data_IF_300064108337
#
_entry.id   IF_300064108337
#
_cell.length_a   1.000
_cell.length_b   1.000
_cell.length_c   1.000
_cell.angle_alpha   90.00
_cell.angle_beta   90.00
_cell.angle_gamma   90.00
#
_symmetry.space_group_name_H-M   'P 1'
#
loop_
_entity.id
_entity.type
_entity.pdbx_description
1 polymer ?
#
# COMPACT_ATOMS: atom_id res chain seq x y z
N UNK A 1 8.03 15.09 -1.64
CA UNK A 1 9.28 14.40 -2.01
C UNK A 1 9.60 12.88 -0.92
N UNK A 2 9.73 13.49 0.40
CA UNK A 2 10.19 12.93 1.59
C UNK A 2 9.05 11.48 1.84
N UNK A 3 7.98 11.63 1.83
CA UNK A 3 6.43 10.22 2.31
C UNK A 3 6.31 9.77 0.82
N UNK A 4 6.91 9.69 -0.06
CA UNK A 4 6.76 8.75 -1.45
C UNK A 4 7.31 7.41 -1.16
N UNK A 5 8.98 7.86 -0.62
CA UNK A 5 9.42 6.42 -0.33
C UNK A 5 9.02 5.57 0.82
N UNK A 6 8.41 5.98 1.86
CA UNK A 6 8.19 5.27 2.69
C UNK A 6 6.59 4.44 2.78
N UNK A 7 5.93 5.21 1.38
CA UNK A 7 4.70 4.82 1.06
C UNK A 7 4.59 3.48 0.25
N UNK A 8 5.73 3.60 -0.83
CA UNK A 8 5.90 2.38 -1.71
C UNK A 8 6.85 0.93 -0.66
N UNK A 9 7.41 1.06 0.63
CA UNK A 9 8.29 0.30 1.04
C UNK A 9 7.11 -0.49 1.96
N UNK A 10 5.92 0.32 2.73
CA UNK A 10 5.15 -0.40 3.15
C UNK A 10 4.30 -1.11 2.68
N UNK A 11 4.30 -0.92 1.42
CA UNK A 11 2.95 -2.27 0.78
C UNK A 11 3.40 -3.24 0.72
N UNK A 12 4.93 -3.65 0.76
CA UNK A 12 5.52 -4.53 0.24
C UNK A 12 5.87 -5.39 1.80
N UNK A 13 5.52 -4.88 3.21
CA UNK A 13 5.57 -6.03 4.19
C UNK A 13 4.08 -6.70 4.69
N UNK A 14 3.08 -5.88 3.90
CA UNK A 14 2.21 -6.84 4.49
C UNK A 14 1.31 -7.97 3.76
N UNK A 15 1.85 -8.04 2.70
CA UNK A 15 1.66 -9.23 2.06
C UNK A 15 1.66 -10.79 2.53
N UNK A 16 2.32 -11.02 3.54
CA UNK A 16 2.72 -12.52 4.05
C UNK A 16 2.56 -12.83 4.99
N UNK A 17 0.87 -12.39 6.44
CA UNK A 17 0.90 -13.21 7.16
C UNK A 17 -0.40 -13.71 6.85
N UNK A 18 -1.28 -14.30 5.96
CA UNK A 18 -1.52 -15.11 5.40
C UNK A 18 -1.38 -16.38 4.73
N UNK A 19 -0.64 -17.15 5.18
CA UNK A 19 -0.57 -18.32 4.57
C UNK A 19 -0.78 -19.80 5.47
N UNK A 20 -2.33 -19.97 6.09
CA UNK A 20 -3.02 -21.04 7.13
C UNK A 20 -3.68 -21.83 5.66
N UNK A 21 -3.77 -22.20 5.04
CA UNK A 21 -4.97 -22.61 4.06
C UNK A 21 -5.01 -23.70 4.55
N UNK A 22 -6.21 -23.97 5.11
CA UNK A 22 -6.99 -24.97 5.58
C UNK A 22 -8.22 -25.38 5.07
N UNK A 23 -7.48 -26.22 3.82
CA UNK A 23 -8.72 -27.38 3.11
C UNK A 23 -8.42 -28.48 3.37
N UNK A 24 -9.36 -28.18 4.19
CA UNK A 24 -10.06 -29.59 4.90
C UNK A 24 -11.20 -30.07 3.64
N UNK A 25 -10.82 -31.02 2.82
CA UNK A 25 -11.58 -31.46 2.02
C UNK A 25 -12.53 -33.01 2.69
N UNK A 26 -13.37 -32.83 2.99
CA UNK A 26 -14.25 -33.99 3.69
C UNK A 26 -14.68 -34.82 2.21
N UNK A 27 -13.81 -35.51 1.95
CA UNK A 27 -14.05 -37.11 1.27
C UNK A 27 -14.71 -38.02 1.90
N UNK A 28 -16.32 -38.39 2.31
CA UNK A 28 -16.73 -39.57 2.56
C UNK A 28 -17.07 -40.36 2.21
N UNK A 29 -16.45 -41.95 2.11
CA UNK A 29 -16.75 -42.97 2.02
C UNK A 29 -16.60 -44.10 3.21
N UNK A 30 -16.94 -44.35 3.30
CA UNK A 30 -17.40 -45.15 4.60
C UNK A 30 -16.89 -47.27 4.31
N UNK A 31 -16.35 -47.80 5.39
CA UNK A 31 -17.01 -48.77 6.21
C UNK A 31 -16.21 -49.64 7.18
N UNK A 32 -17.00 -50.01 8.04
CA UNK A 32 -17.38 -50.59 9.34
C UNK A 32 -15.90 -51.27 9.40
N UNK A 33 -15.46 -50.97 11.20
CA UNK A 33 -15.62 -52.43 11.85
C UNK A 33 -15.19 -52.02 13.00
N UNK A 34 -15.85 -52.07 14.33
CA UNK A 34 -15.29 -52.55 15.29
C UNK A 34 -13.81 -52.95 15.98
N UNK A 35 -13.19 -52.50 16.91
CA UNK A 35 -12.34 -53.54 18.11
C UNK A 35 -12.62 -52.27 19.15
N UNK A 36 -12.82 -52.71 20.44
CA UNK A 36 -12.48 -52.38 22.08
C UNK A 36 -10.73 -52.57 22.13
N UNK A 37 -10.30 -51.37 22.75
CA UNK A 37 -9.79 -51.55 24.14
C UNK A 37 -9.48 -50.30 24.76
N UNK A 38 -9.81 -50.34 25.49
CA UNK A 38 -9.50 -49.61 26.77
C UNK A 38 -7.99 -49.73 27.34
N UNK A 39 -7.54 -48.14 27.69
CA UNK A 39 -6.27 -47.65 28.24
C UNK A 39 -6.59 -46.94 28.77
N UNK A 40 -6.65 -46.72 30.46
CA UNK A 40 -6.64 -45.43 31.03
C UNK A 40 -5.12 -44.46 30.65
N UNK A 41 -5.21 -43.40 30.18
CA UNK A 41 -4.31 -42.54 30.04
C UNK A 41 -4.51 -41.41 31.14
N UNK A 42 -3.62 -41.05 31.91
CA UNK A 42 -3.46 -39.72 32.87
C UNK A 42 -3.68 -38.53 32.28
N UNK A 43 -4.58 -37.41 32.27
CA UNK A 43 -5.14 -36.48 31.62
C UNK A 43 -3.72 -35.08 32.52
N UNK A 44 -2.68 -35.37 31.73
CA UNK A 44 -1.70 -34.11 32.11
C UNK A 44 -2.48 -32.94 31.36
N UNK A 45 -3.16 -31.96 31.91
CA UNK A 45 -3.57 -30.82 31.68
C UNK A 45 -2.81 -30.25 30.74
N UNK A 46 -2.75 -29.82 29.54
CA UNK A 46 -1.89 -29.03 28.90
C UNK A 46 -2.61 -27.44 28.69
N UNK A 47 -2.03 -26.62 28.37
CA UNK A 47 -2.11 -25.26 29.34
C UNK A 47 -2.57 -24.53 27.60
N UNK A 48 -4.06 -24.24 27.55
CA UNK A 48 -4.75 -23.04 27.21
C UNK A 48 -4.09 -22.98 25.43
N UNK A 49 -4.60 -23.87 24.18
CA UNK A 49 -4.54 -24.05 22.92
C UNK A 49 -5.70 -23.04 22.58
N UNK A 50 -6.60 -22.80 23.25
CA UNK A 50 -8.01 -22.28 22.58
C UNK A 50 -7.70 -20.62 21.76
N UNK A 51 -6.95 -20.46 23.15
CA UNK A 51 -6.82 -18.72 23.15
C UNK A 51 -6.00 -18.60 22.38
N UNK A 52 -4.75 -18.90 21.49
CA UNK A 52 -4.20 -18.51 20.48
C UNK A 52 -4.34 -18.42 19.70
N UNK A 53 -4.96 -19.57 18.61
CA UNK A 53 -5.92 -19.70 17.50
C UNK A 53 -6.88 -18.61 17.69
N UNK A 54 -7.54 -17.82 18.55
CA UNK A 54 -8.99 -17.05 18.75
C UNK A 54 -7.91 -15.56 18.40
N UNK A 55 -6.51 -15.41 18.94
CA UNK A 55 -5.89 -14.17 18.91
C UNK A 55 -5.00 -13.97 17.44
N UNK A 56 -4.79 -14.90 17.05
CA UNK A 56 -4.39 -15.01 15.37
C UNK A 56 -4.93 -14.81 14.49
N UNK A 57 -6.52 -15.43 14.47
CA UNK A 57 -7.33 -15.27 13.38
C UNK A 57 -7.72 -13.65 13.59
N UNK A 58 -7.68 -13.15 14.96
CA UNK A 58 -8.42 -11.78 14.80
C UNK A 58 -7.32 -10.80 14.38
N UNK A 59 -5.74 -11.48 14.39
CA UNK A 59 -5.02 -10.03 14.08
C UNK A 59 -4.66 -10.28 12.55
N UNK A 60 -4.79 -11.53 11.83
CA UNK A 60 -4.94 -11.52 10.44
C UNK A 60 -6.48 -10.90 9.70
N UNK A 61 -7.54 -11.30 10.27
CA UNK A 61 -8.30 -10.32 9.68
C UNK A 61 -8.34 -8.82 10.05
N UNK A 62 -7.86 -8.20 11.04
CA UNK A 62 -7.13 -6.67 10.80
C UNK A 62 -6.17 -6.61 9.27
N UNK A 63 -4.89 -7.36 9.72
CA UNK A 63 -4.00 -6.94 8.52
C UNK A 63 -4.78 -7.29 7.22
N UNK A 64 -5.46 -7.91 6.84
CA UNK A 64 -6.60 -8.17 5.63
C UNK A 64 -7.62 -7.13 5.35
N UNK A 65 -8.43 -6.69 6.67
CA UNK A 65 -9.00 -5.02 6.17
C UNK A 65 -8.16 -3.89 6.08
N UNK A 66 -6.80 -3.65 6.90
CA UNK A 66 -6.23 -2.64 6.33
C UNK A 66 -5.26 -2.61 5.11
N UNK A 67 -5.09 -3.67 4.69
CA UNK A 67 -4.61 -4.04 3.27
C UNK A 67 -5.70 -3.71 2.33
N UNK A 68 -6.97 -4.28 2.25
CA UNK A 68 -8.28 -3.40 1.86
C UNK A 68 -8.19 -1.76 2.04
N UNK A 69 -7.90 -1.28 3.27
CA UNK A 69 -8.12 0.34 3.05
C UNK A 69 -7.00 0.65 2.20
N UNK A 70 -5.55 -0.16 1.88
CA UNK A 70 -4.62 0.78 1.61
C UNK A 70 -4.53 0.22 -0.08
N UNK A 71 -5.45 -0.43 -0.46
CA UNK A 71 -5.95 -0.80 -1.83
C UNK A 71 -6.65 0.01 -2.21
N UNK A 72 -7.96 0.59 -1.70
CA UNK A 72 -8.40 1.90 -1.46
C UNK A 72 -8.18 3.37 -1.88
N UNK A 73 -7.14 3.27 -0.59
CA UNK A 73 -6.32 4.74 -0.77
C UNK A 73 -5.58 4.88 -2.17
N UNK A 74 -4.94 3.83 -2.46
CA UNK A 74 -4.58 3.38 -4.21
C UNK A 74 -5.13 3.66 -5.17
N UNK A 75 -6.29 3.94 -4.87
CA UNK A 75 -7.68 3.46 -5.89
C UNK A 75 -7.77 1.95 -7.21
N UNK A 76 -7.28 1.05 -6.03
CA UNK A 76 -7.24 -0.49 -6.33
C UNK A 76 -8.59 -0.87 -6.04
N UNK A 77 -9.93 -0.53 -6.66
CA UNK A 77 -11.15 -1.05 -6.46
C UNK A 77 -10.89 -2.59 -7.05
N UNK A 78 -10.05 -3.30 -7.62
CA UNK A 78 -10.57 -4.37 -8.47
C UNK A 78 -10.12 -5.28 -7.27
N UNK A 79 -9.06 -4.99 -6.26
CA UNK A 79 -8.77 -5.94 -4.91
C UNK A 79 -9.95 -5.73 -4.16
N UNK A 80 -10.55 -4.77 -3.61
CA UNK A 80 -11.93 -4.71 -2.94
C UNK A 80 -13.19 -5.49 -3.54
N UNK A 81 -13.01 -5.66 -5.11
CA UNK A 81 -14.68 -6.53 -5.48
C UNK A 81 -14.38 -7.64 -5.31
N UNK A 82 -12.58 -8.36 -5.76
CA UNK A 82 -12.71 -9.71 -5.99
C UNK A 82 -12.96 -10.42 -4.38
N UNK A 83 -12.59 -9.33 -3.17
CA UNK A 83 -12.84 -9.75 -1.94
C UNK A 83 -14.58 -9.81 -2.10
N UNK A 84 -15.25 -8.70 -2.16
CA UNK A 84 -16.44 -9.12 -2.21
C UNK A 84 -17.29 -9.99 -2.76
N UNK A 85 -17.02 -10.44 -4.35
CA UNK A 85 -17.56 -11.10 -5.01
C UNK A 85 -17.15 -12.85 -5.11
N UNK A 86 -15.82 -12.97 -4.86
CA UNK A 86 -15.18 -14.10 -4.83
C UNK A 86 -14.36 -14.04 -6.28
N UNK A 87 -14.90 -13.42 -7.19
CA UNK A 87 -14.39 -13.55 -8.88
C UNK A 87 -12.88 -12.35 -8.96
N UNK A 88 -11.82 -13.23 -9.90
CA UNK A 88 -11.06 -12.58 -10.08
C UNK A 88 -11.44 -10.97 -11.16
N UNK A 89 -11.20 -9.61 -10.26
CA UNK A 89 -11.39 -8.74 -11.15
C UNK A 89 -9.88 -8.17 -11.93
N UNK A 90 -10.40 -7.65 -12.87
CA UNK A 90 -9.00 -7.24 -13.47
C UNK A 90 -8.44 -6.33 -12.57
N UNK A 91 -7.17 -5.83 -12.87
CA UNK A 91 -7.12 -4.19 -12.06
C UNK A 91 -7.89 -3.04 -12.41
N UNK A 92 -8.95 -3.07 -11.82
CA UNK A 92 -9.56 -1.55 -11.78
C UNK A 92 -9.01 -0.55 -11.63
N UNK A 93 -7.90 0.10 -12.06
CA UNK A 93 -7.43 1.27 -11.35
C UNK A 93 -8.29 2.94 -12.02
N UNK A 94 -9.02 3.47 -11.22
CA UNK A 94 -9.37 4.56 -12.14
C UNK A 94 -8.76 6.10 -12.16
N UNK A 95 -7.52 5.75 -11.39
CA UNK A 95 -6.97 7.15 -11.67
C UNK A 95 -7.49 8.62 -11.36
N UNK A 96 -8.39 8.69 -10.49
CA UNK A 96 -9.80 9.70 -10.30
C UNK A 96 -8.77 11.21 -10.57
N UNK A 97 -7.42 10.80 -9.20
CA UNK A 97 -6.38 12.20 -9.03
C UNK A 97 -5.69 12.58 -10.13
N UNK A 98 -5.32 11.42 -10.77
CA UNK A 98 -4.80 12.18 -11.69
C UNK A 98 -5.52 12.48 -13.17
N UNK A 99 -6.14 12.13 -13.54
CA UNK A 99 -7.41 12.38 -14.24
C UNK A 99 -7.96 13.91 -14.10
N UNK A 100 -8.27 14.08 -13.05
CA UNK A 100 -9.32 15.38 -12.49
C UNK A 100 -7.77 16.19 -12.33
N UNK A 101 -6.75 16.06 -12.01
CA UNK A 101 -5.05 17.32 -12.32
C UNK A 101 -4.94 17.55 -13.71
N UNK A 102 -5.22 16.37 -14.61
CA UNK A 102 -5.35 16.72 -15.86
C UNK A 102 -6.12 17.44 -16.23
N UNK A 103 -7.79 17.43 -16.81
CA UNK A 103 -8.65 18.38 -16.25
C UNK A 103 -8.59 19.64 -15.99
N UNK A 104 -8.22 19.55 -14.82
CA UNK A 104 -8.11 21.20 -14.22
C UNK A 104 -6.70 21.77 -14.91
N UNK A 105 -5.71 21.20 -15.06
CA UNK A 105 -4.47 21.74 -15.51
C UNK A 105 -4.97 22.23 -16.87
N UNK A 106 -5.54 21.35 -17.75
CA UNK A 106 -6.07 21.97 -19.46
C UNK A 106 -7.28 22.59 -19.84
N UNK A 107 -7.84 22.96 -18.38
CA UNK A 107 -8.95 23.93 -18.31
C UNK A 107 -8.42 25.35 -17.56
N UNK A 108 -7.26 25.17 -16.78
CA UNK A 108 -6.83 26.50 -16.04
C UNK A 108 -6.45 27.63 -17.04
N UNK A 109 -6.72 28.78 -16.98
CA UNK A 109 -5.53 29.79 -17.21
C UNK A 109 -4.17 30.13 -17.10
N UNK A 110 -3.59 30.78 -17.63
CA UNK A 110 -2.28 31.20 -17.52
C UNK A 110 -1.73 31.46 -16.08
N UNK A 111 -2.58 32.04 -15.30
CA UNK A 111 -2.64 32.00 -13.72
C UNK A 111 -3.29 30.88 -12.51
N UNK A 112 -4.00 30.19 -13.07
CA UNK A 112 -4.20 29.23 -12.48
C UNK A 112 -5.76 29.45 -12.05
N UNK A 113 -6.03 30.59 -11.84
CA UNK A 113 -6.99 30.96 -11.08
C UNK A 113 -9.08 30.64 -11.31
N UNK A 114 -8.35 30.66 -12.51
CA UNK A 114 -9.86 30.35 -13.54
C UNK A 114 -9.95 29.59 -14.59
N UNK A 115 -11.30 29.32 -15.19
CA UNK A 115 -11.29 28.15 -16.36
C UNK A 115 -11.05 29.37 -17.56
N UNK A 116 -10.25 28.53 -18.43
CA UNK A 116 -9.95 29.24 -20.08
C UNK A 116 -10.76 28.46 -20.94
N UNK A 117 -11.88 28.86 -21.46
CA UNK A 117 -12.75 28.62 -22.17
C UNK A 117 -12.25 28.67 -23.57
N UNK A 118 -11.32 29.68 -23.67
CA UNK A 118 -10.97 30.07 -25.38
C UNK A 118 -10.50 29.05 -26.23
N UNK A 119 -10.37 27.47 -25.63
CA UNK A 119 -10.29 26.49 -27.04
C UNK A 119 -11.46 26.31 -27.23
N UNK A 120 -12.57 26.49 -26.28
CA UNK A 120 -13.38 25.62 -26.73
C UNK A 120 -14.35 26.41 -27.85
N UNK A 121 -14.39 27.90 -27.40
CA UNK A 121 -14.67 29.01 -28.28
C UNK A 121 -14.49 28.98 -29.79
N UNK A 122 -12.75 28.90 -29.83
CA UNK A 122 -12.43 28.82 -31.16
C UNK A 122 -13.08 27.36 -32.09
N UNK A 123 -12.34 26.30 -31.14
CA UNK A 123 -13.42 25.37 -31.58
C UNK A 123 -14.86 25.25 -32.23
N UNK A 124 -15.34 25.67 -31.73
CA UNK A 124 -17.09 26.08 -32.28
C UNK A 124 -17.07 26.88 -33.69
N UNK A 125 -16.61 28.25 -33.18
CA UNK A 125 -16.42 29.28 -34.04
C UNK A 125 -15.84 29.01 -35.17
N UNK A 126 -14.83 28.64 -35.61
CA UNK A 126 -13.42 28.78 -36.49
C UNK A 126 -13.41 28.30 -37.48
N UNK A 127 -13.39 28.82 -38.83
CA UNK A 127 -13.53 28.13 -40.27
C UNK A 127 -12.13 27.80 -40.24
N UNK A 128 -11.18 28.38 -39.96
CA UNK A 128 -9.57 28.36 -40.15
C UNK A 128 -9.48 27.12 -39.22
N UNK A 129 -8.76 25.92 -40.39
CA UNK A 129 -7.67 24.59 -40.06
C UNK A 129 -6.95 24.94 -38.47
N UNK A 130 -6.02 25.51 -38.85
CA UNK A 130 -4.57 25.65 -37.89
C UNK A 130 -5.76 26.20 -36.47
N UNK A 131 -5.98 26.88 -36.54
CA UNK A 131 -6.75 27.70 -35.40
C UNK A 131 -7.48 26.25 -34.91
N UNK A 132 -8.70 25.74 -35.47
CA UNK A 132 -9.33 24.33 -34.72
C UNK A 132 -8.35 23.16 -34.33
N UNK A 133 -7.63 23.49 -34.85
CA UNK A 133 -6.18 22.07 -34.95
C UNK A 133 -5.83 22.05 -33.83
N UNK A 134 -5.31 23.34 -33.35
CA UNK A 134 -4.91 23.75 -32.17
C UNK A 134 -5.84 23.98 -31.02
N UNK A 135 -6.92 24.71 -30.82
CA UNK A 135 -8.09 24.20 -30.41
C UNK A 135 -8.66 22.84 -29.71
N UNK A 136 -8.57 21.87 -30.94
CA UNK A 136 -8.85 20.59 -30.59
C UNK A 136 -7.81 19.70 -30.07
N UNK A 137 -6.24 20.36 -30.25
CA UNK A 137 -5.04 20.00 -29.48
C UNK A 137 -5.43 20.43 -28.10
N UNK A 138 -5.46 21.23 -27.41
CA UNK A 138 -6.01 22.33 -26.14
C UNK A 138 -7.05 21.39 -25.04
N UNK A 139 -8.05 21.04 -26.10
CA UNK A 139 -9.27 20.03 -25.21
C UNK A 139 -9.22 18.70 -25.06
N UNK A 140 -8.38 18.36 -26.40
CA UNK A 140 -8.04 16.74 -26.31
C UNK A 140 -8.12 16.27 -24.90
N UNK A 141 -7.02 16.42 -23.67
CA UNK A 141 -6.57 15.93 -22.74
C UNK A 141 -8.06 16.11 -21.83
N UNK A 142 -8.93 16.91 -22.02
CA UNK A 142 -9.98 16.25 -21.17
C UNK A 142 -11.34 15.66 -21.93
N UNK A 143 -10.98 15.76 -22.92
CA UNK A 143 -12.59 14.59 -23.73
C UNK A 143 -11.46 13.16 -23.86
N UNK A 144 -10.16 12.75 -23.54
CA UNK A 144 -9.86 11.68 -23.56
C UNK A 144 -9.78 11.39 -22.18
N UNK A 145 -9.90 12.14 -20.55
CA UNK A 145 -10.39 11.84 -19.47
C UNK A 145 -11.65 11.22 -19.39
N UNK A 146 -12.41 12.37 -19.82
CA UNK A 146 -13.70 11.60 -19.77
C UNK A 146 -14.83 10.96 -20.80
N UNK A 147 -13.80 10.34 -21.85
CA UNK A 147 -14.09 9.35 -23.02
C UNK A 147 -13.94 8.22 -22.41
N UNK A 148 -12.31 8.02 -21.94
CA UNK A 148 -11.58 6.47 -21.33
C UNK A 148 -11.28 5.94 -20.13
N UNK A 149 -11.54 6.99 -19.06
CA UNK A 149 -11.31 6.84 -17.77
C UNK A 149 -12.33 6.83 -16.89
N UNK A 150 -13.06 8.11 -16.77
CA UNK A 150 -14.82 8.63 -16.50
C UNK A 150 -15.80 7.74 -17.00
N UNK A 151 -16.63 6.99 -15.98
CA UNK A 151 -17.80 6.79 -16.28
C UNK A 151 -18.74 6.59 -15.07
N UNK A 152 -19.85 6.76 -15.41
CA UNK A 152 -21.10 6.51 -14.22
C UNK A 152 -20.75 5.13 -13.44
N UNK A 153 -20.64 4.13 -14.12
CA UNK A 153 -20.26 3.10 -14.04
C UNK A 153 -19.16 3.02 -12.71
N UNK A 154 -17.95 3.64 -13.06
CA UNK A 154 -17.00 3.47 -12.49
C UNK A 154 -16.89 4.33 -11.25
N UNK A 155 -18.24 5.44 -10.96
CA UNK A 155 -18.50 6.28 -9.99
C UNK A 155 -19.16 5.06 -8.57
N UNK A 156 -20.23 4.22 -9.71
CA UNK A 156 -21.12 3.66 -8.73
C UNK A 156 -19.96 2.05 -7.91
N UNK A 157 -19.55 1.80 -8.46
CA UNK A 157 -18.19 1.09 -8.52
C UNK A 157 -17.52 1.05 -7.10
N UNK A 158 -17.04 2.59 -7.27
CA UNK A 158 -16.06 3.08 -6.18
C UNK A 158 -17.52 3.49 -4.73
N UNK A 159 -18.07 3.68 -5.20
CA UNK A 159 -19.08 3.77 -3.98
C UNK A 159 -19.39 2.49 -3.45
N UNK A 160 -20.14 1.54 -4.14
CA UNK A 160 -19.76 0.36 -3.62
C UNK A 160 -19.16 -0.16 -3.25
N UNK A 161 -17.87 -0.11 -3.49
CA UNK A 161 -16.40 -0.60 -2.97
C UNK A 161 -16.28 0.06 -1.25
N UNK A 162 -16.71 1.37 -1.40
CA UNK A 162 -16.39 1.93 0.14
C UNK A 162 -17.91 1.59 0.90
N UNK A 163 -19.08 1.77 0.72
CA UNK A 163 -19.87 0.92 1.31
C UNK A 163 -19.82 -0.52 1.80
N UNK A 164 -18.79 -1.93 0.92
CA UNK A 164 -18.46 -2.98 1.53
C UNK A 164 -17.48 -2.67 2.34
N UNK A 165 -16.36 -1.67 2.34
CA UNK A 165 -15.43 -1.64 3.34
C UNK A 165 -16.17 -1.18 5.04
N UNK A 166 -17.30 -0.49 5.00
CA UNK A 166 -18.14 -0.46 5.83
C UNK A 166 -18.65 -1.57 6.71
N UNK A 167 -18.76 -2.77 5.69
CA UNK A 167 -18.97 -4.19 6.46
C UNK A 167 -18.37 -5.41 7.22
N UNK A 168 -16.78 -4.96 6.48
CA UNK A 168 -15.78 -5.60 7.00
C UNK A 168 -15.77 -5.59 8.52
N UNK A 169 -15.27 -6.84 9.24
CA UNK A 169 -14.68 -7.12 10.42
C UNK A 169 -13.46 -7.59 10.72
N UNK A 170 -12.54 -7.54 11.62
CA UNK A 170 -13.10 -6.17 12.87
C UNK A 170 -12.87 -4.81 12.35
N UNK A 171 -14.01 -4.22 13.34
CA UNK A 171 -13.51 -2.79 13.48
C UNK A 171 -12.50 -2.57 13.89
N UNK A 172 -12.24 -1.09 12.96
CA UNK A 172 -10.50 -0.52 13.01
C UNK A 172 -10.56 1.01 13.21
N UNK A 173 -10.77 1.20 14.63
CA UNK A 173 -11.78 2.74 13.94
C UNK A 173 -10.96 3.81 13.73
N UNK A 174 -10.03 4.06 13.79
CA UNK A 174 -9.37 5.04 13.47
C UNK A 174 -9.13 5.17 11.92
N UNK A 175 -8.54 4.14 11.20
CA UNK A 175 -8.29 4.25 9.81
C UNK A 175 -9.77 3.58 8.72
N UNK A 176 -10.91 3.15 9.96
CA UNK A 176 -12.38 3.02 9.52
C UNK A 176 -12.77 4.78 8.96
N UNK A 177 -12.68 5.48 10.39
CA UNK A 177 -13.28 6.83 10.28
C UNK A 177 -12.76 7.31 9.03
N UNK A 178 -11.09 7.63 8.89
CA UNK A 178 -10.73 8.54 8.39
C UNK A 178 -10.96 7.59 6.17
N UNK A 179 -10.80 6.65 6.45
CA UNK A 179 -11.03 5.61 5.46
C UNK A 179 -12.69 6.29 4.97
N UNK A 180 -13.34 6.25 5.77
CA UNK A 180 -14.81 6.77 5.52
C UNK A 180 -14.79 8.28 4.97
N UNK A 181 -14.17 8.86 5.59
CA UNK A 181 -14.19 10.90 4.45
C UNK A 181 -13.00 10.57 3.60
N UNK A 182 -12.16 9.52 3.40
CA UNK A 182 -11.40 9.52 2.24
C UNK A 182 -12.50 8.70 0.88
N UNK A 183 -13.76 8.28 1.45
CA UNK A 183 -14.08 7.52 0.04
C UNK A 183 -15.75 8.57 0.05
N UNK A 184 -16.27 9.29 1.12
CA UNK A 184 -16.99 10.21 0.53
C UNK A 184 -16.54 11.22 -0.34
N UNK A 185 -15.12 12.04 0.04
CA UNK A 185 -14.70 12.98 -0.71
C UNK A 185 -14.44 12.48 -2.38
N UNK A 186 -13.95 11.12 -2.05
CA UNK A 186 -13.86 10.30 -3.87
C UNK A 186 -14.84 10.31 -5.01
N UNK A 187 -16.52 9.93 -3.90
CA UNK A 187 -17.37 10.01 -4.78
C UNK A 187 -18.21 11.38 -4.72
N UNK A 188 -17.47 12.43 -3.91
CA UNK A 188 -18.11 13.45 -4.04
C UNK A 188 -17.64 14.21 -5.01
N UNK A 189 -16.13 14.28 -5.60
CA UNK A 189 -15.17 14.38 -6.57
C UNK A 189 -15.60 14.15 -8.03
N UNK A 190 -16.11 12.55 -8.21
CA UNK A 190 -16.09 11.97 -8.96
C UNK A 190 -17.47 12.40 -9.74
N UNK A 191 -18.29 12.19 -9.11
CA UNK A 191 -19.63 13.12 -9.11
C UNK A 191 -19.67 14.43 -10.11
N UNK A 192 -19.08 15.81 -8.90
CA UNK A 192 -18.27 17.10 -9.68
C UNK A 192 -18.10 16.95 -11.21
N UNK A 193 -16.96 15.87 -10.93
CA UNK A 193 -16.26 15.59 -12.36
C UNK A 193 -16.70 15.05 -13.71
N UNK A 194 -17.80 14.35 -13.47
CA UNK A 194 -18.90 13.64 -14.46
C UNK A 194 -19.78 14.93 -14.69
N UNK A 195 -20.15 15.95 -13.73
CA UNK A 195 -21.24 16.99 -14.02
C UNK A 195 -20.86 17.87 -15.37
N UNK A 196 -19.29 18.21 -14.67
CA UNK A 196 -18.09 19.31 -15.88
C UNK A 196 -18.01 18.33 -16.81
N UNK A 197 -17.78 17.16 -16.91
CA UNK A 197 -17.61 16.55 -18.16
C UNK A 197 -18.51 16.09 -19.31
N UNK A 198 -20.23 15.78 -18.23
CA UNK A 198 -21.38 15.76 -19.14
C UNK A 198 -21.75 17.74 -20.27
N UNK A 199 -21.46 18.51 -18.63
CA UNK A 199 -21.13 19.76 -19.69
C UNK A 199 -20.45 20.44 -20.75
N UNK A 200 -19.31 19.78 -20.58
CA UNK A 200 -18.12 20.37 -21.75
C UNK A 200 -17.70 19.35 -22.87
N UNK A 201 -18.12 17.82 -22.63
CA UNK A 201 -17.68 16.86 -23.23
C UNK A 201 -18.93 16.27 -23.90
N UNK A 202 -19.50 15.73 -22.84
CA UNK A 202 -19.92 14.52 -23.21
C UNK A 202 -21.72 14.66 -24.11
N UNK A 203 -22.24 15.93 -22.98
CA UNK A 203 -23.78 16.11 -23.20
C UNK A 203 -23.65 17.76 -24.03
N UNK A 204 -22.20 18.07 -24.20
CA UNK A 204 -22.29 19.79 -24.81
C UNK A 204 -23.55 20.79 -24.01
N UNK A 205 -23.89 20.73 -23.06
CA UNK A 205 -24.86 21.31 -22.49
C UNK A 205 -24.70 22.56 -22.46
N UNK A 206 -23.47 23.52 -22.23
CA UNK A 206 -22.48 24.42 -22.08
C UNK A 206 -23.22 25.51 -24.09
N UNK A 207 -24.05 24.45 -24.84
CA UNK A 207 -24.43 25.24 -25.78
C UNK A 207 -25.59 25.92 -25.51
N UNK A 208 -26.13 25.64 -24.60
CA UNK A 208 -27.35 25.75 -24.14
C UNK A 208 -27.33 27.44 -23.54
N UNK A 209 -26.34 27.86 -22.84
CA UNK A 209 -26.25 28.61 -22.02
C UNK A 209 -25.19 29.56 -22.31
N UNK A 210 -24.22 29.24 -23.17
CA UNK A 210 -23.20 29.94 -23.46
C UNK A 210 -22.23 30.12 -22.18
N UNK A 211 -21.55 28.91 -21.49
CA UNK A 211 -20.81 28.33 -20.81
C UNK A 211 -21.05 29.43 -19.35
N UNK A 212 -22.73 29.81 -19.49
CA UNK A 212 -23.16 30.67 -17.58
C UNK A 212 -22.44 29.35 -16.87
N UNK A 213 -22.37 28.70 -16.78
CA UNK A 213 -22.26 27.35 -15.69
C UNK A 213 -20.27 26.73 -15.43
N UNK A 214 -19.97 26.80 -16.36
CA UNK A 214 -18.75 26.81 -16.55
C UNK A 214 -17.55 26.81 -15.55
N UNK A 215 -17.85 28.31 -14.81
CA UNK A 215 -17.20 28.48 -14.15
C UNK A 215 -17.05 27.71 -13.00
N UNK A 216 -18.37 27.86 -12.35
CA UNK A 216 -19.32 27.60 -10.94
C UNK A 216 -18.73 25.43 -10.82
N UNK A 217 -18.91 24.63 -11.82
CA UNK A 217 -18.68 23.54 -12.35
C UNK A 217 -17.04 23.45 -12.14
N UNK A 218 -16.35 24.54 -13.10
CA UNK A 218 -14.44 24.17 -12.27
C UNK A 218 -14.51 24.23 -11.22
N UNK A 219 -15.07 25.55 -10.56
CA UNK A 219 -14.63 25.70 -8.52
C UNK A 219 -15.44 24.52 -8.23
N UNK A 220 -16.44 23.93 -8.55
CA UNK A 220 -16.72 22.98 -7.45
C UNK A 220 -15.52 21.57 -7.62
N UNK A 221 -15.08 21.27 -9.06
CA UNK A 221 -14.35 20.05 -8.95
C UNK A 221 -13.00 20.61 -8.14
N UNK A 222 -12.23 22.06 -8.42
CA UNK A 222 -11.15 22.07 -7.67
C UNK A 222 -11.08 22.57 -6.33
N UNK A 223 -12.48 22.67 -5.68
CA UNK A 223 -12.53 22.23 -4.11
C UNK A 223 -12.96 20.73 -3.82
N UNK A 224 -13.79 19.90 -4.69
CA UNK A 224 -13.46 18.58 -3.81
C UNK A 224 -12.19 18.09 -4.22
N UNK A 225 -11.53 18.58 -5.19
CA UNK A 225 -9.98 17.62 -5.23
C UNK A 225 -8.96 18.02 -4.57
N UNK A 226 -8.99 19.35 -4.51
CA UNK A 226 -8.58 20.04 -3.02
C UNK A 226 -8.97 19.02 -2.00
N UNK A 227 -10.16 18.90 -1.41
CA UNK A 227 -10.58 18.07 -0.20
C UNK A 227 -10.05 16.79 -0.63
N UNK A 228 -9.93 16.39 -1.23
CA UNK A 228 -9.54 14.83 -1.47
C UNK A 228 -8.08 14.64 -1.63
N UNK A 229 -7.44 15.32 -2.03
CA UNK A 229 -6.32 15.41 -1.27
C UNK A 229 -5.81 15.49 0.13
N UNK A 230 -6.51 16.29 1.09
CA UNK A 230 -6.35 16.28 1.99
C UNK A 230 -6.81 15.18 3.06
N UNK A 231 -8.10 14.78 2.47
CA UNK A 231 -8.01 13.54 3.19
C UNK A 231 -7.10 12.05 2.68
N UNK A 232 -6.84 12.25 1.54
CA UNK A 232 -5.52 11.17 1.19
C UNK A 232 -4.55 11.44 2.06
N UNK A 233 -3.63 12.30 2.28
CA UNK A 233 -2.72 12.96 3.44
C UNK A 233 -3.23 12.38 4.66
N UNK A 234 -4.21 12.46 5.44
CA UNK A 234 -4.71 12.05 6.77
C UNK A 234 -4.65 10.31 6.39
N UNK A 235 -5.21 9.99 5.56
CA UNK A 235 -5.53 8.43 4.98
C UNK A 235 -4.00 7.98 5.40
N UNK A 236 -2.81 8.42 4.72
CA UNK A 236 -1.71 8.12 4.81
C UNK A 236 -1.24 7.85 6.01
N UNK A 237 -1.21 9.13 6.95
CA UNK A 237 -1.01 9.30 8.21
C UNK A 237 -1.50 8.20 9.14
N UNK A 238 -2.73 8.00 8.73
CA UNK A 238 -3.69 7.17 9.81
C UNK A 238 -3.10 5.74 9.52
N UNK A 239 -2.70 5.08 8.06
CA UNK A 239 -2.61 3.73 7.64
C UNK A 239 -1.23 3.84 8.09
N UNK A 240 -0.11 4.92 8.43
CA UNK A 240 1.39 4.64 8.75
C UNK A 240 1.31 4.13 10.38
N UNK A 241 0.06 4.69 10.80
CA UNK A 241 0.44 4.48 12.59
C UNK A 241 -0.75 3.06 12.54
N UNK A 242 -1.64 2.69 11.93
CA UNK A 242 -2.05 1.52 11.73
C UNK A 242 -0.91 0.43 11.67
N UNK A 243 -0.11 0.72 10.57
CA UNK A 243 0.77 -0.20 10.61
C UNK A 243 1.73 -0.10 11.60
N UNK A 244 1.84 0.48 12.66
CA UNK A 244 2.97 0.37 13.26
C UNK A 244 2.12 0.22 14.12
N UNK A 245 1.25 0.07 14.78
CA UNK A 245 0.60 -0.68 15.66
C UNK A 245 0.26 -2.31 15.41
N UNK A 246 0.19 -2.72 14.43
CA UNK A 246 -0.02 -4.41 14.05
C UNK A 246 1.95 -4.84 14.14
N UNK A 247 2.35 -3.80 13.47
CA UNK A 247 3.85 -4.88 13.40
C UNK A 247 4.29 -4.63 14.89
N UNK A 248 3.79 -4.23 15.77
CA UNK A 248 3.81 -4.19 17.72
C UNK A 248 3.53 -5.11 18.19
N UNK A 249 2.08 -5.68 17.70
CA UNK A 249 1.01 -6.69 17.76
C UNK A 249 1.45 -8.28 17.08
N UNK A 250 1.89 -7.94 15.85
CA UNK A 250 2.91 -9.04 15.76
C UNK A 250 4.05 -9.55 16.63
N UNK A 251 4.90 -8.59 16.61
CA UNK A 251 6.55 -8.55 17.65
C UNK A 251 5.60 -9.50 18.52
N UNK A 252 4.79 -9.24 19.44
CA UNK A 252 4.49 -9.52 20.82
C UNK A 252 3.63 -11.37 20.24
N UNK A 253 3.44 -11.36 19.26
CA UNK A 253 2.70 -12.88 19.11
C UNK A 253 3.28 -13.39 19.09
N UNK A 254 4.99 -13.34 17.51
CA UNK A 254 5.61 -14.02 17.53
C UNK A 254 6.98 -14.37 18.31
N UNK A 255 6.56 -13.54 19.79
CA UNK A 255 7.25 -13.94 20.92
C UNK A 255 7.00 -14.39 21.77
N UNK A 256 5.48 -14.56 21.63
CA UNK A 256 4.65 -15.29 22.66
C UNK A 256 4.78 -16.96 22.49
N UNK A 257 5.09 -16.83 21.06
CA UNK A 257 4.75 -18.07 20.86
C UNK A 257 5.97 -18.58 20.50
N UNK A 258 7.45 -17.82 21.19
CA UNK A 258 8.80 -18.32 21.06
C UNK A 258 9.21 -18.44 19.28
N UNK A 259 8.93 -18.12 18.80
CA UNK A 259 9.45 -18.24 17.46
C UNK A 259 10.54 -17.12 17.14
N UNK A 260 11.99 -17.93 17.55
CA UNK A 260 12.65 -16.85 17.97
C UNK A 260 13.76 -16.34 16.75
N UNK A 261 13.39 -17.25 15.75
CA UNK A 261 13.79 -17.04 14.07
C UNK A 261 13.60 -15.93 13.41
N UNK A 262 12.00 -16.12 13.81
CA UNK A 262 11.08 -14.70 13.26
C UNK A 262 11.44 -13.20 13.43
N UNK A 263 11.14 -13.88 14.64
CA UNK A 263 11.21 -12.36 16.23
C UNK A 263 12.72 -11.81 15.89
N UNK A 264 14.08 -12.52 15.27
CA UNK A 264 15.60 -12.27 15.09
C UNK A 264 15.59 -11.21 13.58
N UNK A 265 14.74 -11.96 12.73
CA UNK A 265 14.69 -11.58 11.86
C UNK A 265 13.53 -9.86 11.51
N UNK A 266 12.77 -9.99 12.01
CA UNK A 266 11.70 -8.93 12.13
C UNK A 266 12.57 -7.35 12.94
N UNK A 267 13.31 -8.01 14.12
CA UNK A 267 14.11 -6.71 14.77
C UNK A 267 14.91 -6.59 14.09
N UNK A 268 15.55 -7.26 12.95
CA UNK A 268 17.11 -6.92 12.41
C UNK A 268 16.51 -5.90 11.04
N UNK A 269 15.02 -6.13 10.95
CA UNK A 269 14.77 -5.29 9.72
C UNK A 269 14.46 -3.86 10.30
N UNK A 270 13.41 -3.90 11.35
CA UNK A 270 13.00 -2.15 12.12
C UNK A 270 14.94 -2.10 12.45
N UNK A 271 15.52 -2.51 13.07
CA UNK A 271 17.02 -1.30 13.50
C UNK A 271 17.55 -0.44 11.70
N UNK A 272 17.37 -2.04 10.48
CA UNK A 272 17.54 -0.86 9.04
C UNK A 272 16.64 0.09 8.72
N UNK A 273 15.42 -0.61 9.39
CA UNK A 273 14.19 0.83 8.71
C UNK A 273 14.40 2.47 9.31
N UNK A 274 14.48 2.01 10.47
CA UNK A 274 14.99 3.42 11.78
C UNK A 274 16.02 3.86 11.12
N UNK A 275 16.76 3.31 10.91
CA UNK A 275 18.35 4.06 10.86
C UNK A 275 18.11 4.42 9.19
N UNK A 276 17.81 3.61 8.06
CA UNK A 276 17.10 4.45 7.03
C UNK A 276 16.31 5.96 7.61
N UNK A 277 15.55 5.82 8.07
CA UNK A 277 14.37 6.72 7.80
C UNK A 277 14.97 7.86 9.30
N UNK A 278 15.75 7.43 9.39
CA UNK A 278 16.84 8.77 10.23
C UNK A 278 17.56 9.83 9.60
N UNK A 279 17.84 8.64 8.29
CA UNK A 279 18.45 9.64 7.43
C UNK A 279 17.96 10.54 6.83
N UNK A 280 18.82 12.00 6.64
CA UNK A 280 18.29 12.99 5.62
C UNK A 280 19.56 12.80 4.49
N UNK A 281 18.91 12.28 3.46
CA UNK A 281 20.31 12.47 2.33
C UNK A 281 20.97 13.74 1.99
N UNK A 282 20.30 14.86 2.30
CA UNK A 282 20.88 16.50 2.49
C UNK A 282 21.94 16.46 3.39
N UNK A 283 21.69 15.69 5.04
CA UNK A 283 22.34 16.29 6.23
C UNK A 283 22.92 15.20 6.90
N UNK A 284 23.47 14.25 6.37
CA UNK A 284 23.66 12.68 7.14
C UNK A 284 24.56 13.01 8.42
N UNK A 285 24.29 12.80 9.82
CA UNK A 285 25.66 12.59 10.60
C UNK A 285 26.00 11.81 10.32
N UNK A 286 27.39 11.89 10.63
CA UNK A 286 28.40 10.56 10.41
C UNK A 286 28.53 9.78 11.80
N UNK A 287 28.49 10.63 12.97
CA UNK A 287 28.01 9.64 14.30
C UNK A 287 27.06 8.82 14.61
N UNK A 288 26.15 9.57 14.27
CA UNK A 288 24.52 8.96 14.09
C UNK A 288 24.51 7.91 13.00
N UNK A 289 25.47 7.94 12.38
CA UNK A 289 25.63 6.19 11.11
C UNK A 289 26.23 5.47 11.56
N UNK A 290 27.50 6.06 11.98
CA UNK A 290 28.30 4.95 12.37
C UNK A 290 27.95 4.21 14.13
N UNK A 291 27.51 4.75 14.98
CA UNK A 291 26.17 3.85 15.88
C UNK A 291 25.36 3.14 15.20
N UNK A 292 24.66 3.50 14.37
CA UNK A 292 23.59 2.66 13.72
C UNK A 292 24.62 1.14 12.77
N UNK A 293 25.58 1.44 12.39
CA UNK A 293 26.00 0.73 11.89
C UNK A 293 26.51 -0.58 12.46
N UNK A 294 27.03 -0.12 14.09
CA UNK A 294 27.68 -1.27 14.70
C UNK A 294 26.07 -1.77 15.65
N UNK A 295 25.18 -1.37 15.66
CA UNK A 295 24.23 -1.86 16.04
C UNK A 295 23.47 -2.86 14.91
N UNK A 296 23.78 -2.79 13.20
CA UNK A 296 23.29 -3.61 12.51
C UNK A 296 24.06 -4.48 12.49
N UNK A 297 25.87 -4.13 12.95
CA UNK A 297 26.75 -5.55 13.28
C UNK A 297 26.56 -6.38 13.87
N UNK A 298 26.11 -6.04 15.01
CA UNK A 298 25.96 -6.66 16.16
C UNK A 298 24.49 -7.96 15.57
N UNK A 299 23.72 -6.97 14.89
CA UNK A 299 22.30 -7.79 14.59
C UNK A 299 22.89 -8.99 13.52
N UNK A 300 23.75 -9.20 12.62
CA UNK A 300 24.15 -9.73 11.49
C UNK A 300 24.62 -10.78 12.77
N UNK A 301 25.45 -10.85 13.59
CA UNK A 301 26.11 -11.50 14.05
C UNK A 301 24.82 -12.28 14.31
N UNK A 302 23.86 -12.19 15.52
CA UNK A 302 23.10 -12.90 15.99
C UNK A 302 21.78 -13.52 15.38
N UNK A 303 22.06 -12.87 14.13
CA UNK A 303 21.12 -13.56 12.36
C UNK A 303 22.07 -14.71 12.30
N UNK A 304 23.46 -14.76 12.02
CA UNK A 304 24.26 -15.85 11.72
C UNK A 304 23.76 -16.93 13.09
N UNK A 305 23.51 -16.48 14.33
CA UNK A 305 23.74 -18.03 15.57
C UNK A 305 22.63 -18.33 15.50
N UNK A 306 21.52 -17.90 14.92
CA UNK A 306 19.86 -18.34 14.98
C UNK A 306 19.81 -19.72 13.54
N UNK A 307 20.65 -18.44 12.64
CA UNK A 307 20.34 -19.27 11.32
C UNK A 307 21.45 -20.62 10.68
N UNK A 308 22.21 -20.67 12.11
CA UNK A 308 23.51 -22.01 12.19
C UNK A 308 22.61 -22.72 13.36
N UNK A 309 21.18 -22.54 13.83
CA UNK A 309 20.80 -23.22 15.33
C UNK A 309 19.45 -23.87 14.34
N UNK A 310 20.05 -25.12 13.58
CA UNK A 310 18.82 -26.25 13.21
C UNK A 310 17.51 -26.42 14.20
N UNK A 311 17.77 -26.44 15.32
CA UNK A 311 16.74 -26.56 16.20
C UNK A 311 15.54 -25.61 16.09
N UNK A 312 16.18 -24.55 16.51
CA UNK A 312 15.43 -22.88 16.10
C UNK A 312 14.68 -23.09 15.09
N UNK A 313 15.34 -23.45 13.81
CA UNK A 313 14.98 -23.51 12.39
C UNK A 313 13.91 -23.95 11.99
N UNK A 314 13.94 -25.45 12.61
CA UNK A 314 13.02 -26.67 12.19
C UNK A 314 11.48 -26.44 12.74
N UNK A 315 11.83 -25.80 13.99
CA UNK A 315 10.72 -25.19 14.32
C UNK A 315 9.56 -24.24 14.05
N UNK A 316 10.50 -23.25 13.40
CA UNK A 316 9.78 -22.52 12.32
C UNK A 316 9.46 -23.34 11.01
N UNK A 317 9.47 -24.38 10.85
CA UNK A 317 9.27 -25.08 9.31
C UNK A 317 10.78 -24.11 8.38
N UNK A 318 11.74 -23.70 9.21
CA UNK A 318 12.76 -23.15 8.59
C UNK A 318 13.86 -24.26 8.16
N UNK A 319 15.42 -24.18 7.15
CA UNK A 319 16.52 -25.23 6.97
C UNK A 319 17.72 -24.20 7.02
N UNK A 320 18.24 -24.27 7.22
CA UNK A 320 19.55 -23.57 6.82
C UNK A 320 20.15 -23.80 5.61
N UNK A 321 20.07 -24.73 4.80
CA UNK A 321 20.00 -25.11 3.83
C UNK A 321 19.32 -24.57 2.55
N UNK A 322 18.29 -23.75 3.37
CA UNK A 322 17.08 -23.22 2.28
C UNK A 322 17.72 -21.90 1.72
N UNK A 323 17.63 -21.67 0.55
CA UNK A 323 18.15 -20.42 -0.63
C UNK A 323 17.34 -19.42 0.43
N UNK A 324 15.93 -19.32 0.58
CA UNK A 324 15.51 -17.95 1.61
C UNK A 324 16.09 -17.47 2.48
N UNK A 325 16.53 -18.27 3.92
CA UNK A 325 17.61 -17.96 5.16
C UNK A 325 18.76 -18.07 4.32
N UNK A 326 19.56 -18.00 3.74
CA UNK A 326 21.28 -17.83 3.42
C UNK A 326 21.22 -16.82 2.40
N UNK A 327 19.88 -16.37 1.66
CA UNK A 327 20.04 -14.93 0.51
C UNK A 327 19.69 -13.96 2.02
N UNK A 328 19.09 -14.06 3.24
CA UNK A 328 18.98 -13.03 3.87
C UNK A 328 19.35 -12.67 4.56
N UNK A 329 20.76 -13.60 5.20
CA UNK A 329 21.76 -13.16 5.48
C UNK A 329 22.48 -12.53 4.71
N UNK A 330 22.66 -13.15 3.90
CA UNK A 330 23.97 -12.17 2.61
C UNK A 330 23.28 -11.32 2.42
N UNK A 331 22.18 -10.86 1.88
CA UNK A 331 21.91 -9.62 2.10
C UNK A 331 21.89 -8.49 3.18
N UNK A 332 21.20 -8.99 4.65
CA UNK A 332 21.75 -7.99 5.38
C UNK A 332 23.42 -7.66 5.82
N UNK A 333 24.15 -8.59 5.38
CA UNK A 333 25.67 -8.30 4.99
C UNK A 333 26.32 -7.13 4.64
N UNK A 334 25.31 -7.67 3.07
CA UNK A 334 25.75 -6.58 2.14
C UNK A 334 25.31 -5.32 2.07
N UNK A 335 24.31 -5.09 2.81
CA UNK A 335 23.80 -4.16 3.58
C UNK A 335 24.19 -3.31 4.44
N UNK A 336 25.12 -3.93 5.31
CA UNK A 336 26.29 -3.23 6.47
C UNK A 336 27.31 -2.72 5.56
N UNK A 337 27.68 -3.61 4.97
CA UNK A 337 29.01 -2.86 3.58
C UNK A 337 28.70 -2.16 3.22
N UNK A 338 27.33 -1.95 2.75
CA UNK A 338 27.23 -0.74 2.22
C UNK A 338 26.97 0.42 2.67
N UNK A 339 26.64 0.43 3.99
CA UNK A 339 26.06 1.28 4.68
C UNK A 339 27.87 2.19 5.45
N UNK A 340 28.82 1.26 5.16
CA UNK A 340 30.23 0.86 6.20
C UNK A 340 30.73 2.11 4.64
N UNK A 341 30.59 1.90 3.66
CA UNK A 341 31.14 2.12 1.99
C UNK A 341 30.29 3.86 1.85
N UNK A 342 29.28 4.14 2.89
CA UNK A 342 28.58 5.44 3.11
C UNK A 342 28.98 6.18 3.62
N UNK A 343 29.49 5.87 4.83
CA UNK A 343 30.50 6.41 6.26
C UNK A 343 31.18 6.90 5.67
N UNK A 344 32.51 5.70 4.80
CA UNK A 344 33.71 6.33 4.85
C UNK A 344 33.86 7.16 3.68
N UNK A 345 32.56 7.61 2.56
CA UNK A 345 32.71 8.47 1.88
C UNK A 345 32.55 9.80 2.35
N UNK A 346 31.28 9.73 3.24
CA UNK A 346 30.69 11.04 3.64
C UNK A 346 32.15 11.39 4.99
N UNK A 347 32.88 10.56 5.43
CA UNK A 347 33.59 11.10 6.25
C UNK A 347 35.25 11.68 4.96
N UNK A 348 35.48 11.32 3.70
CA UNK A 348 35.80 12.07 2.92
C UNK A 348 35.40 13.11 2.20
N UNK A 349 34.28 13.22 2.14
CA UNK A 349 33.63 14.35 1.73
C UNK A 349 33.49 14.20 0.21
N UNK A 350 33.16 12.68 -0.03
CA UNK A 350 32.57 12.19 -1.55
C UNK A 350 31.13 11.82 -2.27
N UNK A 351 31.21 12.57 -2.94
CA UNK A 351 29.20 12.25 -3.88
C UNK A 351 28.90 10.85 -3.13
N UNK A 352 27.69 11.00 -2.48
CA UNK A 352 27.29 9.84 -2.16
C UNK A 352 25.93 8.87 -2.89
N UNK A 353 25.77 9.92 -3.35
CA UNK A 353 24.26 9.62 -4.78
C UNK A 353 24.40 7.93 -4.71
N UNK A 354 25.37 7.52 -5.42
CA UNK A 354 25.36 6.03 -5.60
C UNK A 354 25.19 5.12 -4.72
N UNK A 355 25.86 5.83 -3.72
CA UNK A 355 25.79 5.07 -2.08
C UNK A 355 24.53 4.60 -1.92
N UNK A 356 23.56 5.88 -1.69
CA UNK A 356 22.04 5.90 -1.19
C UNK A 356 21.48 5.04 -2.48
N UNK A 357 21.46 5.04 -3.39
CA UNK A 357 20.49 4.48 -4.26
C UNK A 357 20.88 2.29 -4.14
N UNK A 358 22.35 2.40 -4.29
CA UNK A 358 22.69 0.90 -3.72
C UNK A 358 22.28 0.61 -2.83
N UNK A 359 22.20 1.03 -1.32
CA UNK A 359 21.52 0.77 0.05
C UNK A 359 20.17 1.04 -0.33
N UNK A 360 19.36 1.67 -1.19
CA UNK A 360 17.88 1.66 -1.18
C UNK A 360 17.59 0.32 -1.95
N UNK A 361 18.08 0.23 -2.68
CA UNK A 361 17.99 -1.37 -3.81
C UNK A 361 18.51 -2.87 -2.71
N UNK A 362 19.29 -2.50 -1.99
CA UNK A 362 19.77 -3.79 -1.14
C UNK A 362 18.63 -3.74 -0.37
N UNK A 363 18.05 -3.07 0.57
CA UNK A 363 17.05 -2.48 1.43
C UNK A 363 15.78 -3.45 1.06
N UNK A 364 15.66 -2.98 -0.20
CA UNK A 364 14.18 -3.45 -1.06
C UNK A 364 14.62 -5.18 -1.47
N UNK A 365 15.63 -5.42 -1.80
CA UNK A 365 15.80 -7.22 -2.13
C UNK A 365 15.30 -7.81 -0.83
N UNK A 366 16.31 -6.80 0.38
CA UNK A 366 16.28 -7.66 1.71
C UNK A 366 14.50 -7.69 2.02
N UNK A 367 13.55 -7.23 2.07
CA UNK A 367 12.81 -6.81 2.23
C UNK A 367 11.83 -8.28 1.31
N UNK A 368 11.93 -8.32 0.05
CA UNK A 368 11.79 -9.14 -1.08
C UNK A 368 11.61 -10.53 -0.32
N UNK A 369 12.84 -11.00 0.14
CA UNK A 369 13.48 -11.85 0.81
C UNK A 369 12.91 -12.74 1.99
N UNK A 370 12.79 -11.12 3.45
CA UNK A 370 12.07 -12.02 4.33
C UNK A 370 10.48 -12.60 3.80
N UNK A 371 9.78 -11.35 2.64
CA UNK A 371 8.51 -12.02 2.48
C UNK A 371 8.06 -12.70 2.15
N UNK A 372 9.59 -13.75 1.07
CA UNK A 372 9.55 -15.15 0.98
C UNK A 372 9.73 -16.23 1.94
N UNK A 373 10.39 -15.82 2.83
CA UNK A 373 10.78 -16.51 3.84
C UNK A 373 9.81 -17.02 4.98
N UNK A 374 8.92 -15.65 5.20
CA UNK A 374 7.44 -15.98 5.98
C UNK A 374 6.21 -15.99 5.30
N UNK A 375 6.54 -16.23 3.93
CA UNK A 375 4.56 -17.02 3.54
C UNK A 375 5.20 -18.48 3.16
N UNK A 376 6.10 -19.10 3.65
CA UNK A 376 6.25 -20.57 4.00
C UNK A 376 5.45 -20.50 5.17
#
# INVERSE_FOLDING_TARGET
MKKSILASIISILLISAVGCDNSNENSNTGTSSQDKNKTEQTTQSKPDSKNTQSDEVQFSQKIEKGNLWLATFNEDFGTIIQKKTGRISGTINVNLLDNTKTVLTSLSSDNGESIDLTPFKVFETETDQIKKMKASSAIMPVRSAFSMHLSVSGAERAKESFEFMKTLSPTLPELDAVGNAYGESYVDLYEKLLKLGDYLVVKETYRLDDFAQASNLYEDVKNAYAKLIDEKEKAADAYENYYQAMHIEELELVKKEGLVVRYQIMQSLDTVTNTLDSMNPDKIDVATLSAAITKIEAQSIELEKVFGNEALLNKENMKSTDYSVKKYLELYQQLVIELKVLEKKLNEKKDISSSINTISNEYKYLIENYNSLIAK
#
